data_IF_019489225616
#
_entry.id   IF_019489225616
#
_cell.length_a   1.000
_cell.length_b   1.000
_cell.length_c   1.000
_cell.angle_alpha   90.00
_cell.angle_beta   90.00
_cell.angle_gamma   90.00
#
_symmetry.space_group_name_H-M   'P 1'
#
loop_
_entity.id
_entity.type
_entity.pdbx_description
1 polymer ?
#
# COMPACT_ATOMS: atom_id res chain seq x y z
N UNK A 1 15.61 -11.17 -14.70
CA UNK A 1 15.05 -11.75 -14.55
C UNK A 1 13.83 -11.79 -14.53
N UNK A 2 12.85 -12.46 -15.28
CA UNK A 2 11.39 -12.38 -15.22
C UNK A 2 11.19 -13.12 -14.02
N UNK A 3 9.80 -12.58 -13.28
CA UNK A 3 9.38 -13.43 -11.91
C UNK A 3 8.53 -14.36 -12.56
N UNK A 4 9.12 -16.14 -11.73
CA UNK A 4 8.61 -17.26 -12.21
C UNK A 4 6.80 -17.14 -11.86
N UNK A 5 5.79 -17.35 -13.31
CA UNK A 5 4.76 -17.79 -12.67
C UNK A 5 4.16 -18.70 -12.12
N UNK A 6 4.77 -19.86 -11.23
CA UNK A 6 4.52 -20.37 -10.01
C UNK A 6 4.89 -19.76 -8.39
N UNK A 7 5.72 -18.28 -8.82
CA UNK A 7 5.90 -17.72 -7.58
C UNK A 7 4.58 -17.30 -6.78
N UNK A 8 5.48 -17.08 -5.48
CA UNK A 8 3.39 -16.85 -4.87
C UNK A 8 3.37 -15.66 -3.81
N UNK A 9 2.45 -14.70 -4.44
CA UNK A 9 1.94 -13.33 -4.84
C UNK A 9 1.15 -12.98 -3.95
N UNK A 10 1.37 -11.67 -2.43
CA UNK A 10 0.27 -11.82 -1.45
C UNK A 10 0.22 -10.42 -2.53
N UNK A 11 -1.42 -10.25 -1.84
CA UNK A 11 -2.04 -8.85 -2.79
C UNK A 11 -2.78 -7.99 -1.37
N UNK A 12 -2.36 -7.31 -0.83
CA UNK A 12 -2.86 -6.60 0.24
C UNK A 12 -3.95 -5.30 -0.19
N UNK A 13 -5.04 -5.57 0.35
CA UNK A 13 -6.09 -4.79 -0.28
C UNK A 13 -6.55 -5.06 -1.53
N UNK A 14 -6.43 -6.44 -1.97
CA UNK A 14 -6.65 -7.31 -3.35
C UNK A 14 -8.47 -6.81 -4.05
N UNK A 15 -9.30 -6.45 -3.14
CA UNK A 15 -10.50 -6.35 -3.31
C UNK A 15 -10.93 -4.85 -3.62
N UNK A 16 -9.46 -3.95 -3.46
CA UNK A 16 -9.93 -2.61 -3.69
C UNK A 16 -9.76 -2.31 -5.57
N UNK A 17 -9.84 -1.13 -5.96
CA UNK A 17 -9.59 -0.64 -7.15
C UNK A 17 -8.60 -1.58 -8.03
N UNK A 18 -7.62 -0.62 -7.55
CA UNK A 18 -6.19 -1.20 -8.17
C UNK A 18 -5.67 -2.25 -7.52
N UNK A 19 -6.29 -3.64 -6.35
CA UNK A 19 -6.18 -4.80 -6.03
C UNK A 19 -6.86 -5.81 -6.64
N UNK A 20 -7.94 -5.40 -7.57
CA UNK A 20 -8.93 -6.30 -8.33
C UNK A 20 -8.23 -6.31 -9.90
N UNK A 21 -7.60 -4.84 -10.27
CA UNK A 21 -7.06 -5.20 -12.03
C UNK A 21 -6.10 -5.76 -11.62
N UNK A 22 -4.87 -5.81 -10.69
CA UNK A 22 -3.88 -6.62 -10.61
C UNK A 22 -3.99 -7.91 -10.37
N UNK A 23 -4.97 -8.14 -9.64
CA UNK A 23 -4.98 -9.90 -9.44
C UNK A 23 -5.80 -10.53 -10.68
N UNK A 24 -6.68 -9.70 -11.27
CA UNK A 24 -6.98 -10.34 -12.85
C UNK A 24 -6.08 -9.93 -13.83
N UNK A 25 -5.01 -9.12 -14.19
CA UNK A 25 -3.99 -9.03 -14.47
C UNK A 25 -2.95 -10.05 -14.66
N UNK A 26 -2.50 -10.44 -13.67
CA UNK A 26 -1.69 -11.13 -13.30
C UNK A 26 -2.15 -12.95 -13.52
N UNK A 27 -3.30 -12.89 -13.31
CA UNK A 27 -4.09 -14.53 -13.60
C UNK A 27 -3.93 -14.77 -14.33
N UNK A 28 -4.50 -13.44 -15.69
CA UNK A 28 -4.49 -13.62 -17.31
C UNK A 28 -3.14 -13.67 -17.60
N UNK A 29 -1.90 -13.07 -17.07
CA UNK A 29 -0.46 -13.47 -17.52
C UNK A 29 -0.15 -15.06 -17.07
N UNK A 30 -0.95 -15.34 -16.30
CA UNK A 30 -0.66 -16.87 -15.88
C UNK A 30 0.19 -17.17 -14.35
N UNK A 31 -0.10 -16.59 -13.75
CA UNK A 31 0.67 -16.59 -12.53
C UNK A 31 -0.32 -17.25 -11.89
N UNK A 32 0.32 -18.57 -11.12
CA UNK A 32 -0.87 -19.39 -10.25
C UNK A 32 -1.06 -19.28 -9.23
N UNK A 33 -0.08 -18.72 -8.76
CA UNK A 33 -0.08 -18.92 -6.81
C UNK A 33 -0.31 -16.91 -6.61
N UNK A 34 -1.83 -16.69 -6.83
CA UNK A 34 -2.34 -14.74 -6.61
C UNK A 34 -3.05 -15.26 -4.91
N UNK A 35 -2.36 -14.97 -4.34
CA UNK A 35 -3.29 -14.81 -2.98
C UNK A 35 -3.79 -12.94 -2.37
N UNK A 36 -5.01 -12.95 -2.40
CA UNK A 36 -5.51 -11.37 -2.34
C UNK A 36 -5.67 -11.92 -0.69
N UNK A 37 -5.63 -10.30 0.39
CA UNK A 37 -6.15 -10.16 1.26
C UNK A 37 -6.48 -8.71 1.45
N UNK A 38 -8.20 -8.32 1.93
CA UNK A 38 -8.79 -7.18 1.71
C UNK A 38 -9.33 -6.56 2.53
N UNK A 39 -8.92 -7.15 4.28
CA UNK A 39 -8.85 -6.43 5.39
C UNK A 39 -10.46 -6.68 5.97
N UNK A 40 -10.95 -5.77 6.96
CA UNK A 40 -12.30 -6.07 7.65
C UNK A 40 -13.44 -6.61 7.29
N UNK A 41 -13.49 -5.66 5.56
CA UNK A 41 -14.91 -6.26 4.84
C UNK A 41 -15.00 -8.30 4.32
N UNK A 42 -13.58 -8.65 4.49
CA UNK A 42 -13.73 -10.34 4.69
C UNK A 42 -13.96 -11.00 6.28
N UNK A 43 -13.57 -10.32 7.13
CA UNK A 43 -12.95 -10.91 8.74
C UNK A 43 -11.48 -10.48 8.37
N UNK A 44 -10.96 -10.50 7.80
CA UNK A 44 -9.19 -10.13 8.03
C UNK A 44 -8.78 -9.18 8.38
N UNK A 45 -8.63 -8.66 9.40
CA UNK A 45 -7.99 -7.27 9.76
C UNK A 45 -6.96 -7.28 9.66
N UNK A 46 -6.33 -6.43 8.87
CA UNK A 46 -4.49 -6.56 8.52
C UNK A 46 -4.37 -5.30 9.83
N UNK A 47 -4.97 -4.97 10.89
CA UNK A 47 -4.38 -4.42 12.00
C UNK A 47 -3.97 -4.93 13.39
N UNK A 48 -4.93 -6.60 13.31
CA UNK A 48 -4.73 -7.74 14.31
C UNK A 48 -2.94 -8.10 13.85
N UNK A 49 -2.33 -8.44 14.67
CA UNK A 49 -1.00 -8.89 14.29
C UNK A 49 -1.44 -10.47 13.88
N UNK A 50 -2.06 -11.19 14.71
CA UNK A 50 -2.31 -11.99 14.75
C UNK A 50 -2.82 -12.60 13.56
N UNK A 51 -3.97 -11.76 12.56
CA UNK A 51 -4.45 -11.97 11.37
C UNK A 51 -3.28 -11.81 10.19
N UNK A 52 -2.30 -11.01 10.42
CA UNK A 52 -1.11 -10.94 9.21
C UNK A 52 -0.18 -12.25 9.57
N UNK A 53 -0.05 -12.17 10.50
CA UNK A 53 0.75 -13.52 11.21
C UNK A 53 0.27 -15.25 10.21
N UNK A 54 -1.16 -15.22 10.62
CA UNK A 54 -1.80 -15.75 9.89
C UNK A 54 -2.02 -15.95 8.20
N UNK A 55 -1.55 -14.83 7.78
CA UNK A 55 -1.73 -14.36 6.50
C UNK A 55 -0.43 -14.84 5.66
N UNK A 56 0.86 -15.08 6.46
CA UNK A 56 1.98 -15.12 6.02
C UNK A 56 2.33 -16.48 5.88
N UNK A 57 1.90 -17.23 7.41
CA UNK A 57 1.95 -18.97 6.86
C UNK A 57 0.97 -19.52 6.01
N UNK A 58 0.02 -18.75 5.69
CA UNK A 58 -0.88 -19.63 4.89
C UNK A 58 -0.55 -19.39 3.96
N UNK A 59 -0.10 -18.60 3.17
CA UNK A 59 0.16 -17.93 1.97
C UNK A 59 1.82 -18.02 1.41
N UNK A 60 2.87 -18.29 2.18
CA UNK A 60 4.08 -18.31 2.27
C UNK A 60 4.83 -17.22 0.91
N UNK A 61 4.70 -16.03 1.31
CA UNK A 61 4.50 -14.88 -0.44
C UNK A 61 6.23 -15.26 -0.47
N UNK A 62 6.07 -15.28 -1.78
CA UNK A 62 7.66 -14.61 -2.48
C UNK A 62 7.97 -13.25 -2.85
N UNK A 63 6.80 -12.02 -2.86
CA UNK A 63 6.42 -11.23 -3.32
C UNK A 63 5.26 -10.43 -2.49
N UNK A 64 5.23 -9.76 -2.10
CA UNK A 64 4.34 -8.70 -1.55
C UNK A 64 3.97 -7.53 -2.27
N UNK A 65 2.64 -7.31 -2.68
CA UNK A 65 2.26 -5.99 -3.22
C UNK A 65 1.26 -5.31 -1.87
N UNK A 66 1.98 -4.50 -1.51
CA UNK A 66 1.20 -3.74 -0.27
C UNK A 66 -0.40 -2.78 -0.91
N UNK A 67 -1.06 -3.04 -1.29
CA UNK A 67 -1.99 -1.70 -1.84
C UNK A 67 -2.86 -1.48 -0.22
N UNK A 68 -3.36 -1.99 0.81
CA UNK A 68 -4.06 -2.27 1.48
C UNK A 68 -3.88 -0.47 2.44
N UNK A 69 -4.72 0.02 1.86
CA UNK A 69 -4.77 1.60 2.62
C UNK A 69 -5.96 2.00 3.13
N UNK A 70 -6.50 2.49 3.78
CA UNK A 70 -7.67 3.40 4.74
C UNK A 70 -7.58 4.62 4.23
N UNK A 71 -8.30 4.73 3.00
CA UNK A 71 -8.48 6.28 2.51
C UNK A 71 -9.93 6.52 2.62
N UNK A 72 -10.14 7.68 2.93
CA UNK A 72 -11.56 8.32 2.66
C UNK A 72 -11.10 9.81 1.67
N UNK A 73 -12.24 10.60 1.25
CA UNK A 73 -11.93 11.61 0.25
C UNK A 73 -11.55 12.71 1.64
N UNK A 74 -11.78 14.01 1.05
CA UNK A 74 -11.14 15.12 1.65
C UNK A 74 -11.90 15.21 3.34
N UNK A 75 -13.27 14.99 3.15
CA UNK A 75 -14.24 15.30 4.27
C UNK A 75 -13.91 14.13 5.58
N UNK A 76 -13.23 12.84 4.83
CA UNK A 76 -12.94 11.62 6.27
C UNK A 76 -11.23 12.00 6.22
N UNK A 77 -10.57 12.24 5.69
CA UNK A 77 -9.04 12.92 6.10
C UNK A 77 -8.98 14.22 6.74
N UNK A 78 -10.02 14.64 6.70
CA UNK A 78 -10.75 16.12 7.92
C UNK A 78 -10.66 15.36 9.34
N UNK A 79 -11.72 14.80 9.13
CA UNK A 79 -12.29 14.28 10.91
C UNK A 79 -11.81 13.60 10.91
N UNK A 80 -11.29 12.14 10.44
CA UNK A 80 -10.79 11.09 11.29
C UNK A 80 -9.08 11.00 11.16
N UNK A 81 -8.87 12.35 10.67
CA UNK A 81 -7.78 12.16 10.69
C UNK A 81 -6.31 11.42 11.46
N UNK A 82 -6.16 11.55 12.50
CA UNK A 82 -5.87 10.72 13.62
C UNK A 82 -5.98 9.32 13.41
N UNK A 83 -7.42 8.87 13.40
CA UNK A 83 -7.99 7.32 13.29
C UNK A 83 -7.25 6.53 12.05
N UNK A 84 -7.37 7.43 10.52
CA UNK A 84 -6.34 7.02 9.69
C UNK A 84 -5.16 6.46 8.96
N UNK A 85 -4.45 7.50 9.75
CA UNK A 85 -3.34 7.74 10.09
C UNK A 85 -2.86 6.76 11.19
N UNK A 86 -3.13 6.17 12.11
CA UNK A 86 -3.05 5.16 13.09
C UNK A 86 -3.23 3.88 12.47
N UNK A 87 -4.47 3.90 11.66
CA UNK A 87 -4.65 2.57 10.95
C UNK A 87 -3.68 2.50 9.73
N UNK A 88 -3.50 2.68 9.10
CA UNK A 88 -2.66 2.91 8.55
C UNK A 88 -1.03 2.36 8.38
N UNK A 89 -0.55 3.18 9.82
CA UNK A 89 0.55 2.93 10.13
C UNK A 89 0.49 1.56 10.91
N UNK A 90 -0.13 0.73 11.72
CA UNK A 90 -0.73 -0.09 12.54
C UNK A 90 -0.45 -1.47 11.78
N UNK A 91 -1.53 -1.34 10.53
CA UNK A 91 -1.34 -1.88 9.10
C UNK A 91 0.08 -2.06 8.46
N UNK A 92 0.62 -1.62 8.29
CA UNK A 92 1.98 -1.28 7.12
C UNK A 92 2.93 -1.83 8.11
N UNK A 93 3.24 -1.62 9.47
CA UNK A 93 4.12 -1.99 10.36
C UNK A 93 4.29 -3.59 10.46
N UNK A 94 3.25 -4.13 10.81
CA UNK A 94 3.00 -5.74 10.37
C UNK A 94 3.41 -6.17 9.16
N UNK A 95 2.62 -5.45 8.14
CA UNK A 95 2.57 -6.58 6.62
C UNK A 95 4.20 -6.23 6.53
N UNK A 96 4.85 -5.46 7.14
CA UNK A 96 6.83 -4.80 6.04
C UNK A 96 7.67 -5.71 7.29
N UNK A 97 6.87 -6.32 8.84
CA UNK A 97 8.09 -7.13 9.74
C UNK A 97 7.48 -8.46 9.07
N UNK A 98 6.23 -8.90 8.91
CA UNK A 98 6.35 -10.00 8.59
C UNK A 98 6.88 -10.63 7.38
N UNK A 99 7.27 -9.48 6.76
CA UNK A 99 7.49 -9.33 5.26
C UNK A 99 8.94 -9.74 4.90
N UNK A 100 10.19 -9.21 6.21
CA UNK A 100 11.00 -9.38 6.93
C UNK A 100 11.24 -10.94 7.48
N UNK A 101 10.69 -11.02 8.31
CA UNK A 101 10.39 -12.39 9.14
C UNK A 101 10.14 -13.71 8.17
N UNK A 102 9.26 -13.50 7.19
CA UNK A 102 9.68 -14.48 6.29
C UNK A 102 10.47 -14.68 4.98
N UNK A 103 11.14 -13.26 4.86
CA UNK A 103 12.32 -13.52 3.87
C UNK A 103 11.87 -13.02 2.74
N UNK A 104 10.66 -12.38 2.59
CA UNK A 104 10.26 -11.99 1.02
C UNK A 104 11.32 -11.28 0.16
N UNK A 105 11.01 -11.99 -0.69
CA UNK A 105 12.46 -11.37 -2.02
C UNK A 105 12.19 -10.08 -2.57
N UNK A 106 11.09 -9.42 -2.00
CA UNK A 106 10.57 -8.06 -2.80
C UNK A 106 9.38 -7.70 -1.89
N UNK A 107 9.10 -6.39 -1.48
CA UNK A 107 7.67 -6.02 -1.06
C UNK A 107 7.65 -4.58 -1.97
N UNK A 108 6.29 -4.46 -2.65
CA UNK A 108 5.93 -3.53 -3.34
C UNK A 108 5.09 -2.79 -2.37
N UNK A 109 5.40 -1.21 -2.12
CA UNK A 109 4.60 -0.25 -1.69
C UNK A 109 3.68 0.76 -2.48
N UNK A 110 2.88 1.14 -2.15
CA UNK A 110 2.16 2.48 -3.05
C UNK A 110 1.92 3.69 -1.85
N UNK A 111 2.34 4.77 -2.50
CA UNK A 111 1.88 6.31 -1.98
C UNK A 111 1.29 6.58 -3.23
N UNK A 112 0.94 8.32 -3.44
CA UNK A 112 0.33 9.20 -4.35
C UNK A 112 1.20 10.40 -4.29
N UNK A 113 0.42 11.17 -5.17
CA UNK A 113 0.96 12.42 -5.81
C UNK A 113 0.37 13.01 -3.90
N UNK A 114 -0.36 13.29 -2.97
CA UNK A 114 -0.43 13.84 -2.05
C UNK A 114 0.49 13.82 -1.06
N UNK A 115 1.49 12.61 -1.23
CA UNK A 115 2.51 12.60 -0.81
C UNK A 115 3.82 14.03 -1.07
N UNK A 116 3.92 14.62 -1.95
CA UNK A 116 4.34 15.54 -2.36
C UNK A 116 4.11 17.04 -1.67
N UNK A 117 5.22 17.92 -1.28
CA UNK A 117 5.08 19.50 -0.62
C UNK A 117 4.21 19.76 -1.33
N UNK A 118 2.89 20.67 -1.04
CA UNK A 118 2.09 21.17 -1.21
C UNK A 118 2.67 22.72 -2.56
N UNK A 119 4.33 23.08 -2.59
CA UNK A 119 4.56 23.69 -3.10
C UNK A 119 5.40 23.36 -4.37
N UNK A 120 5.94 21.77 -4.49
CA UNK A 120 6.57 20.73 -5.16
C UNK A 120 6.38 21.59 -6.74
N UNK A 121 7.94 21.63 -7.62
CA UNK A 121 7.16 22.29 -8.77
C UNK A 121 6.63 20.90 -9.45
N UNK A 122 6.15 21.34 -11.15
CA UNK A 122 5.27 20.78 -11.73
C UNK A 122 6.40 20.76 -13.30
N UNK A 123 6.85 19.61 -13.79
CA UNK A 123 6.23 17.88 -13.22
C UNK A 123 6.76 17.90 -11.90
N UNK A 124 6.30 16.53 -11.00
CA UNK A 124 6.95 16.17 -10.31
C UNK A 124 8.10 14.92 -10.19
N UNK A 125 8.82 15.51 -9.47
CA UNK A 125 10.47 14.54 -9.60
C UNK A 125 10.34 13.76 -8.15
N UNK A 126 10.64 12.17 -8.32
CA UNK A 126 10.86 11.59 -6.99
C UNK A 126 11.66 12.35 -5.58
N UNK A 127 13.18 13.57 -6.28
CA UNK A 127 13.74 13.64 -5.46
C UNK A 127 13.08 14.92 -4.76
N UNK A 128 11.94 15.40 -4.90
CA UNK A 128 10.85 16.56 -4.16
C UNK A 128 10.44 15.98 -3.26
N UNK A 129 9.91 14.59 -3.08
CA UNK A 129 9.24 14.26 -2.06
C UNK A 129 9.60 14.25 -0.58
N UNK A 130 10.51 14.98 -0.44
CA UNK A 130 10.93 15.03 1.25
C UNK A 130 11.32 16.28 0.83
N UNK A 131 10.77 17.71 0.33
CA UNK A 131 11.59 18.80 0.34
C UNK A 131 10.53 19.94 1.01
N UNK A 132 9.75 19.32 1.93
CA UNK A 132 8.70 20.37 2.82
C UNK A 132 7.15 19.28 3.29
N UNK A 133 6.32 19.79 3.65
CA UNK A 133 4.78 19.74 4.36
C UNK A 133 4.06 19.24 3.12
N UNK A 134 3.19 17.93 2.95
CA UNK A 134 2.37 17.94 2.76
C UNK A 134 0.86 19.02 2.21
N UNK A 135 0.05 18.38 1.09
CA UNK A 135 -0.75 19.82 1.72
C UNK A 135 -1.71 19.54 2.69
N UNK A 136 -2.48 20.33 3.75
CA UNK A 136 -2.72 20.24 4.79
C UNK A 136 -3.69 19.73 4.91
N UNK A 137 -4.77 18.90 4.13
CA UNK A 137 -5.81 18.37 4.04
C UNK A 137 -5.81 16.98 4.06
N UNK A 138 -4.85 16.58 3.21
CA UNK A 138 -4.39 15.06 3.32
C UNK A 138 -3.07 14.62 4.09
N UNK A 139 -2.63 16.08 4.86
CA UNK A 139 -1.08 15.69 5.60
C UNK A 139 -1.13 14.41 6.27
N UNK A 140 -1.94 14.19 7.13
CA UNK A 140 -1.94 13.15 8.26
C UNK A 140 -1.89 12.01 7.12
N UNK A 141 -2.30 11.56 6.46
CA UNK A 141 -2.04 10.35 4.97
C UNK A 141 -1.27 10.70 4.87
N UNK A 142 -0.40 11.23 4.41
CA UNK A 142 0.10 12.02 3.20
C UNK A 142 1.89 11.16 4.19
N UNK A 143 1.88 12.07 5.27
CA UNK A 143 2.61 11.61 6.37
C UNK A 143 2.91 10.20 6.39
N UNK A 144 1.87 9.54 7.19
CA UNK A 144 1.68 7.90 7.57
C UNK A 144 2.23 6.96 5.97
N UNK A 145 1.60 7.77 4.59
CA UNK A 145 3.12 7.16 3.44
C UNK A 145 4.29 7.32 3.51
N UNK A 146 4.61 8.66 3.96
CA UNK A 146 5.63 8.63 3.78
C UNK A 146 6.79 8.05 4.90
N UNK A 147 5.72 7.80 6.09
CA UNK A 147 6.62 7.37 7.22
C UNK A 147 6.77 5.69 6.59
N UNK A 148 5.82 4.96 6.59
CA UNK A 148 6.07 3.31 5.56
C UNK A 148 7.32 3.84 4.33
N UNK A 149 7.28 4.62 3.59
CA UNK A 149 8.37 4.80 3.00
C UNK A 149 9.81 4.88 3.09
N UNK A 150 10.28 5.07 4.23
CA UNK A 150 11.33 5.55 5.17
C UNK A 150 11.64 4.41 5.77
N UNK A 151 10.50 3.78 6.65
CA UNK A 151 10.39 2.35 7.26
C UNK A 151 11.16 1.39 6.28
N UNK A 152 10.45 1.16 4.77
CA UNK A 152 11.29 0.18 3.82
C UNK A 152 12.47 0.73 3.55
N UNK A 153 12.98 2.19 3.59
CA UNK A 153 13.97 2.36 3.03
C UNK A 153 15.37 1.74 4.55
N UNK A 154 14.90 2.25 5.47
CA UNK A 154 15.90 1.47 6.70
C UNK A 154 15.59 0.21 6.60
N UNK A 155 14.68 -0.44 6.39
CA UNK A 155 14.71 -2.17 6.22
C UNK A 155 15.52 -2.52 5.36
N UNK A 156 15.39 -1.68 4.10
CA UNK A 156 16.71 -1.65 3.29
C UNK A 156 18.27 -2.04 3.93
N UNK A 157 18.47 -0.89 4.46
CA UNK A 157 19.92 -0.48 4.76
C UNK A 157 20.08 -1.52 5.97
N UNK A 158 19.15 -2.03 6.68
CA UNK A 158 19.69 -2.40 8.09
C UNK A 158 19.30 -4.27 7.20
N UNK A 159 18.05 -4.81 6.88
CA UNK A 159 18.40 -6.20 6.79
C UNK A 159 18.31 -6.55 5.30
N UNK A 160 18.61 -5.57 4.15
CA UNK A 160 19.22 -6.35 2.84
C UNK A 160 17.52 -6.57 2.17
N UNK A 161 16.44 -5.82 2.72
CA UNK A 161 15.15 -6.28 2.52
C UNK A 161 14.77 -5.67 1.39
N UNK A 162 14.96 -5.99 0.16
CA UNK A 162 14.46 -5.27 -1.37
C UNK A 162 12.77 -5.06 -0.70
N UNK A 163 12.95 -3.84 -1.64
CA UNK A 163 11.22 -3.18 -1.58
C UNK A 163 11.86 -1.80 -2.85
N UNK A 164 10.21 -1.42 -3.45
CA UNK A 164 10.06 -0.62 -4.00
C UNK A 164 8.40 0.21 -3.30
N UNK A 165 9.11 1.62 -3.37
CA UNK A 165 7.57 2.39 -3.56
C UNK A 165 7.00 2.84 -5.13
N UNK A 166 5.79 2.27 -5.27
CA UNK A 166 5.13 3.30 -6.83
C UNK A 166 4.52 4.60 -5.96
N UNK A 167 4.87 5.71 -6.76
CA UNK A 167 4.36 7.21 -6.14
C UNK A 167 2.96 6.86 -7.46
N UNK A 168 2.03 6.77 -7.74
CA UNK A 168 0.68 6.87 -8.42
C UNK A 168 -0.03 8.68 -8.75
N UNK A 169 -0.11 9.02 -9.53
CA UNK A 169 -0.89 10.19 -10.05
C UNK A 169 -2.22 9.72 -9.54
N UNK A 170 -3.54 10.43 -9.52
CA UNK A 170 -4.69 10.33 -9.67
C UNK A 170 -5.18 8.99 -10.02
N UNK A 171 -5.68 7.61 -10.08
CA UNK A 171 -5.67 6.70 -10.83
C UNK A 171 -7.55 6.60 -10.86
N UNK A 172 -7.79 6.39 -12.11
CA UNK A 172 -9.54 5.96 -12.19
C UNK A 172 -9.78 4.97 -13.22
N UNK A 173 -10.74 4.20 -13.37
CA UNK A 173 -11.10 3.17 -14.22
C UNK A 173 -12.35 2.48 -14.00
N UNK A 174 -12.58 1.75 -14.76
CA UNK A 174 -13.53 0.84 -13.99
C UNK A 174 -13.64 -0.02 -13.02
N UNK A 175 -14.70 -0.24 -12.02
CA UNK A 175 -14.71 -1.11 -10.74
C UNK A 175 -14.07 0.26 -9.90
N UNK A 176 -13.82 1.34 -10.21
CA UNK A 176 -13.43 2.78 -9.31
C UNK A 176 -14.72 2.83 -8.82
N UNK A 177 -15.12 3.45 -7.40
CA UNK A 177 -15.64 3.92 -6.70
C UNK A 177 -16.48 5.52 -6.53
N UNK A 178 -17.10 5.40 -8.12
CA UNK A 178 -17.64 7.27 -8.12
C UNK A 178 -18.19 7.69 -7.02
N UNK A 179 -18.55 7.56 -5.79
CA UNK A 179 -19.48 8.00 -4.92
C UNK A 179 -19.21 9.84 -4.49
N UNK A 180 -19.83 10.61 -5.15
CA UNK A 180 -19.63 12.21 -4.66
C UNK A 180 -19.95 12.05 -3.39
N UNK A 181 -20.19 11.34 -2.24
CA UNK A 181 -20.28 11.92 -1.30
C UNK A 181 -18.93 10.97 -0.23
N UNK A 182 -18.32 10.11 -0.92
CA UNK A 182 -16.93 9.42 -0.33
C UNK A 182 -15.88 10.48 -0.79
N UNK A 183 -15.65 11.64 -1.47
CA UNK A 183 -14.86 12.59 -1.31
C UNK A 183 -13.57 12.09 -2.56
N UNK A 184 -14.27 11.17 -3.39
CA UNK A 184 -12.94 11.07 -4.30
C UNK A 184 -12.77 11.39 -5.76
N UNK A 185 -13.79 12.74 -6.33
CA UNK A 185 -13.92 13.47 -7.15
C UNK A 185 -13.02 14.96 -6.79
#
# INVERSE_FOLDING_TARGET
MSLSKKSRILITGGKGFLGTHLDEELRNQGYENVFTASGVRQGLDLGEEANVGWLFDFTHPEYVIHLASRNGGVGANFKYAGGLMYENLNMSIKIIEEARQYNVKRIINVADIACYPSNSPIPYVENDFWNGYPHLVKAHYAIAKRTITDMLSAYRKQFGMKNTTLIFSDIYGPKDEFDPHAGKI
#
